data_IF_687983682757
#
_entry.id   IF_687983682757
#
_cell.length_a   1.000
_cell.length_b   1.000
_cell.length_c   1.000
_cell.angle_alpha   90.00
_cell.angle_beta   90.00
_cell.angle_gamma   90.00
#
_symmetry.space_group_name_H-M   'P 1'
#
loop_
_entity.id
_entity.type
_entity.pdbx_description
1 polymer ?
#
# COMPACT_ATOMS: atom_id res chain seq x y z
N UNK A 1 32.35 -20.89 -1.10
CA UNK A 1 32.06 -20.77 0.26
C UNK A 1 30.58 -21.22 0.51
N UNK A 2 30.27 -22.62 1.24
CA UNK A 2 29.19 -23.24 1.64
C UNK A 2 28.98 -22.18 2.64
N UNK A 3 27.44 -21.92 3.02
CA UNK A 3 27.12 -21.36 3.99
C UNK A 3 26.50 -22.50 4.91
N UNK A 4 26.68 -22.94 5.84
CA UNK A 4 26.27 -23.82 6.73
C UNK A 4 24.78 -23.35 7.19
N UNK A 5 23.60 -24.28 7.60
CA UNK A 5 23.04 -24.38 7.78
C UNK A 5 22.24 -23.30 9.17
N UNK A 6 21.10 -22.98 9.33
CA UNK A 6 20.98 -22.11 9.99
C UNK A 6 20.97 -22.73 11.76
N UNK A 7 22.01 -21.64 12.55
CA UNK A 7 22.00 -22.11 13.79
C UNK A 7 20.51 -23.02 14.75
N UNK A 8 20.93 -23.26 15.62
CA UNK A 8 19.35 -24.44 16.13
C UNK A 8 18.65 -23.54 17.32
N UNK A 9 19.38 -22.19 17.44
CA UNK A 9 18.61 -20.75 18.39
C UNK A 9 18.37 -20.12 17.37
N UNK A 10 19.08 -19.71 15.82
CA UNK A 10 18.31 -19.05 15.61
C UNK A 10 17.36 -18.89 14.17
N UNK A 11 16.13 -19.03 14.18
CA UNK A 11 15.09 -19.79 12.76
C UNK A 11 14.90 -18.55 11.55
N UNK A 12 15.65 -17.42 12.01
CA UNK A 12 15.71 -16.55 10.77
C UNK A 12 16.72 -16.62 10.41
N UNK A 13 16.90 -16.18 8.85
CA UNK A 13 17.95 -15.18 8.00
C UNK A 13 16.96 -13.87 7.67
N UNK A 14 18.11 -12.80 8.25
CA UNK A 14 17.73 -11.43 7.94
C UNK A 14 18.84 -11.16 6.54
N UNK A 15 18.16 -10.39 5.49
CA UNK A 15 18.54 -10.02 4.89
C UNK A 15 18.47 -8.72 4.01
N UNK A 16 19.24 -7.99 3.40
CA UNK A 16 18.68 -6.87 2.26
C UNK A 16 17.58 -7.40 1.23
N UNK A 17 17.06 -6.84 0.83
CA UNK A 17 15.86 -6.94 -0.52
C UNK A 17 16.36 -5.40 -1.52
N UNK A 18 17.04 -5.48 -2.17
CA UNK A 18 16.90 -4.41 -3.75
C UNK A 18 15.96 -5.03 -4.70
N UNK A 19 14.85 -3.39 -4.49
CA UNK A 19 14.37 -3.71 -5.70
C UNK A 19 14.10 -2.54 -6.50
N UNK A 20 13.84 -2.64 -7.73
CA UNK A 20 13.33 -1.61 -8.48
C UNK A 20 12.40 -1.79 -9.78
N UNK A 21 11.39 -0.96 -9.29
CA UNK A 21 10.03 -1.34 -10.12
C UNK A 21 9.03 -2.07 -10.13
N UNK A 22 8.98 -2.51 -8.52
CA UNK A 22 8.77 -3.66 -7.89
C UNK A 22 7.73 -3.08 -7.06
N UNK A 23 6.65 -3.50 -6.51
CA UNK A 23 6.30 -3.41 -5.44
C UNK A 23 6.83 -4.86 -4.32
N UNK A 24 6.67 -4.06 -2.81
CA UNK A 24 6.97 -5.04 -1.67
C UNK A 24 6.55 -6.63 -1.99
N UNK A 25 5.21 -6.86 -1.62
CA UNK A 25 4.45 -8.11 -1.86
C UNK A 25 4.52 -8.80 -3.15
N UNK A 26 4.71 -8.50 -4.30
CA UNK A 26 4.95 -9.41 -5.68
C UNK A 26 6.33 -9.43 -5.24
N UNK A 27 7.29 -8.93 -4.74
CA UNK A 27 9.11 -9.33 -4.49
C UNK A 27 8.52 -10.33 -3.71
N UNK A 28 8.21 -10.13 -2.42
CA UNK A 28 7.91 -11.85 -1.57
C UNK A 28 7.32 -12.92 -1.84
N UNK A 29 6.17 -12.45 -2.52
CA UNK A 29 5.25 -13.55 -3.45
C UNK A 29 6.38 -14.20 -4.83
N UNK A 30 7.19 -13.78 -5.30
CA UNK A 30 8.15 -14.00 -6.34
C UNK A 30 9.26 -14.83 -5.57
N UNK A 31 9.48 -14.45 -4.67
CA UNK A 31 10.60 -15.15 -3.57
C UNK A 31 10.42 -16.61 -3.32
N UNK A 32 9.07 -16.42 -3.03
CA UNK A 32 8.32 -17.40 -2.09
C UNK A 32 8.22 -18.18 -2.75
N UNK A 33 7.90 -18.15 -4.08
CA UNK A 33 7.93 -18.84 -5.13
C UNK A 33 8.81 -19.78 -5.73
N UNK A 34 9.90 -18.63 -5.73
CA UNK A 34 11.11 -19.79 -5.87
C UNK A 34 11.82 -20.70 -5.12
N UNK A 35 11.72 -20.26 -4.46
CA UNK A 35 12.06 -21.20 -2.85
C UNK A 35 11.16 -22.31 -2.30
N UNK A 36 9.72 -22.69 -3.06
CA UNK A 36 8.73 -23.26 -2.61
C UNK A 36 8.18 -22.95 -1.44
N UNK A 37 8.06 -21.43 -0.74
CA UNK A 37 7.68 -21.44 0.52
C UNK A 37 6.13 -20.59 0.17
N UNK A 38 5.84 -20.64 1.64
CA UNK A 38 4.45 -19.41 1.24
C UNK A 38 4.83 -17.93 1.95
N UNK A 39 4.39 -17.10 1.19
CA UNK A 39 4.91 -15.61 1.64
C UNK A 39 4.73 -14.96 3.17
N UNK A 40 3.92 -15.96 4.20
CA UNK A 40 3.85 -15.93 5.75
C UNK A 40 5.51 -16.45 6.17
N UNK A 41 5.70 -17.04 5.50
CA UNK A 41 7.44 -17.15 5.86
C UNK A 41 8.54 -16.02 5.95
N UNK A 42 8.15 -15.23 5.02
CA UNK A 42 8.37 -13.73 5.25
C UNK A 42 8.11 -12.46 6.19
N UNK A 43 9.09 -12.01 6.20
CA UNK A 43 8.62 -10.89 7.47
C UNK A 43 9.18 -9.58 7.04
N UNK A 44 9.11 -8.22 6.69
CA UNK A 44 9.35 -6.83 6.84
C UNK A 44 8.71 -5.89 7.47
N UNK A 45 9.31 -4.83 7.47
CA UNK A 45 9.03 -3.77 8.56
C UNK A 45 7.83 -2.93 7.99
N UNK A 46 7.78 -2.96 6.57
CA UNK A 46 6.90 -2.25 6.07
C UNK A 46 6.90 -2.16 4.33
N UNK A 47 5.90 -1.54 3.59
CA UNK A 47 6.11 -2.09 2.15
C UNK A 47 6.36 -0.52 1.93
N UNK A 48 7.70 -0.78 0.12
CA UNK A 48 8.16 0.20 0.04
C UNK A 48 7.43 0.57 -1.63
N UNK A 49 7.63 1.80 -2.09
CA UNK A 49 7.20 2.15 -3.41
C UNK A 49 7.49 1.25 -4.30
N UNK A 50 6.73 1.20 -5.08
CA UNK A 50 7.07 0.45 -6.71
C UNK A 50 7.64 1.32 -7.68
N UNK A 51 7.60 2.65 -8.12
CA UNK A 51 7.71 3.20 -8.81
C UNK A 51 9.46 3.89 -8.17
N UNK A 52 10.55 2.98 -7.65
CA UNK A 52 11.69 3.55 -6.93
C UNK A 52 12.91 2.45 -7.04
N UNK A 53 13.99 2.83 -6.68
CA UNK A 53 14.97 1.60 -6.90
C UNK A 53 14.92 1.87 -4.74
N UNK A 54 14.99 0.50 -4.21
CA UNK A 54 14.31 0.47 -2.63
C UNK A 54 15.38 -0.93 -2.23
N UNK A 55 15.68 -0.13 -0.66
CA UNK A 55 16.71 -0.97 -0.39
C UNK A 55 15.82 -1.77 0.88
N UNK A 56 15.15 -2.53 1.37
CA UNK A 56 14.61 -2.84 2.81
C UNK A 56 15.02 -4.25 3.13
N UNK A 57 15.21 -4.17 4.48
CA UNK A 57 15.09 -5.22 5.65
C UNK A 57 14.20 -6.61 5.37
N UNK A 58 14.17 -7.18 5.06
CA UNK A 58 13.52 -8.74 5.13
C UNK A 58 13.66 -9.83 6.24
N UNK A 59 13.09 -10.77 6.78
CA UNK A 59 13.12 -12.32 7.36
C UNK A 59 12.76 -12.94 6.65
N UNK A 60 13.57 -14.16 6.64
CA UNK A 60 12.73 -15.50 6.39
C UNK A 60 13.17 -16.62 7.06
N UNK A 61 11.69 -17.25 7.67
CA UNK A 61 11.94 -18.84 8.76
C UNK A 61 12.41 -20.10 7.59
N UNK A 62 13.88 -20.78 8.56
CA UNK A 62 13.70 -21.67 8.14
C UNK A 62 14.43 -22.06 6.55
N UNK A 63 15.20 -20.71 6.16
CA UNK A 63 16.23 -20.70 4.74
C UNK A 63 17.61 -20.33 5.10
N UNK A 64 18.17 -21.45 4.71
CA UNK A 64 19.48 -20.75 4.26
C UNK A 64 20.15 -19.96 3.32
N UNK A 65 20.80 -18.90 4.19
CA UNK A 65 21.38 -18.14 3.16
C UNK A 65 21.55 -18.02 1.93
N UNK A 66 22.37 -19.53 1.93
CA UNK A 66 23.00 -19.41 0.74
C UNK A 66 21.87 -19.25 -0.50
N UNK A 67 20.69 -20.05 0.06
CA UNK A 67 19.64 -20.33 -0.77
C UNK A 67 18.90 -19.58 -1.27
N UNK A 68 18.87 -18.58 -0.34
CA UNK A 68 18.78 -16.73 -0.85
C UNK A 68 19.61 -16.52 -1.79
N UNK A 69 21.06 -16.49 -1.80
CA UNK A 69 22.10 -15.89 -2.44
C UNK A 69 21.59 -16.62 -3.97
N UNK A 70 21.60 -17.57 -4.31
CA UNK A 70 21.38 -17.96 -5.22
C UNK A 70 20.09 -17.91 -6.27
N UNK A 71 18.91 -17.28 -5.54
CA UNK A 71 17.76 -16.50 -6.44
C UNK A 71 18.58 -15.54 -6.98
N UNK A 72 19.89 -14.49 -6.87
CA UNK A 72 20.45 -13.86 -7.58
C UNK A 72 20.62 -13.72 -8.94
N UNK A 73 20.66 -15.08 -9.23
CA UNK A 73 20.64 -15.56 -11.01
C UNK A 73 19.36 -15.59 -11.42
N UNK A 74 18.06 -15.69 -10.91
CA UNK A 74 16.76 -15.48 -11.20
C UNK A 74 16.39 -14.03 -11.20
N UNK A 75 16.25 -13.19 -10.34
CA UNK A 75 16.14 -12.31 -9.71
C UNK A 75 15.77 -10.58 -10.89
N UNK A 76 15.13 -10.82 -11.52
CA UNK A 76 15.03 -9.68 -12.87
C UNK A 76 14.80 -7.93 -12.34
N UNK A 77 14.14 -8.30 -11.14
CA UNK A 77 13.96 -7.02 -11.10
C UNK A 77 14.36 -6.20 -9.41
N UNK A 78 15.88 -6.60 -8.98
CA UNK A 78 16.55 -6.57 -7.94
C UNK A 78 17.75 -7.55 -7.43
N UNK A 79 17.99 -7.55 -6.34
CA UNK A 79 18.81 -8.40 -5.92
C UNK A 79 19.06 -8.67 -4.44
N UNK A 80 19.02 -10.05 -3.69
CA UNK A 80 19.11 -10.11 -2.34
C UNK A 80 20.53 -10.01 -1.90
N UNK A 81 20.66 -9.64 -0.40
CA UNK A 81 22.37 -10.04 0.25
C UNK A 81 22.31 -9.45 1.84
N UNK A 82 23.54 -9.15 1.88
CA UNK A 82 23.76 -8.70 3.42
C UNK A 82 22.98 -9.79 4.08
N UNK A 83 23.17 -10.86 4.24
CA UNK A 83 22.53 -12.11 5.71
C UNK A 83 23.26 -12.35 6.67
N UNK A 84 22.16 -12.54 7.40
CA UNK A 84 22.48 -12.64 9.17
C UNK A 84 21.54 -13.04 9.20
N UNK A 85 21.77 -14.35 10.19
CA UNK A 85 21.09 -15.23 11.14
C UNK A 85 20.65 -14.64 12.64
N UNK A 86 19.09 -14.50 12.37
CA UNK A 86 18.69 -13.61 13.92
C UNK A 86 17.37 -14.85 14.44
N UNK A 87 17.56 -14.48 15.73
CA UNK A 87 16.47 -15.16 16.70
C UNK A 87 14.96 -14.86 16.43
N UNK A 88 14.64 -13.41 15.68
CA UNK A 88 13.39 -13.18 15.69
C UNK A 88 13.23 -12.77 14.40
N UNK A 89 11.67 -12.80 13.67
CA UNK A 89 11.42 -12.13 12.69
C UNK A 89 10.69 -10.41 12.57
N UNK A 90 11.04 -10.20 11.65
CA UNK A 90 10.95 -8.78 11.24
C UNK A 90 8.97 -8.76 10.89
N UNK A 91 8.27 -7.95 11.78
CA UNK A 91 6.82 -7.75 12.04
C UNK A 91 6.70 -6.08 11.00
N UNK A 92 4.99 -5.48 11.04
CA UNK A 92 4.82 -4.30 10.31
C UNK A 92 5.17 -3.47 11.61
N UNK A 93 5.56 -2.44 11.15
CA UNK A 93 5.90 -1.12 12.38
C UNK A 93 7.67 -1.34 12.75
N UNK A 94 8.23 -2.39 12.65
CA UNK A 94 9.91 -2.45 13.69
C UNK A 94 10.73 -1.65 12.31
N UNK A 95 10.43 -0.66 11.95
CA UNK A 95 11.57 0.42 11.35
C UNK A 95 11.26 1.86 11.88
N UNK A 96 12.28 2.20 12.00
CA UNK A 96 11.89 3.63 12.33
C UNK A 96 11.80 5.02 11.73
N UNK A 97 12.21 4.75 9.86
CA UNK A 97 11.82 5.42 9.10
C UNK A 97 12.54 4.81 7.75
N UNK A 98 12.59 5.70 7.11
CA UNK A 98 12.91 5.45 5.71
C UNK A 98 14.15 6.87 5.13
N UNK A 99 15.56 6.42 4.61
CA UNK A 99 16.27 7.22 3.87
C UNK A 99 15.37 7.49 2.80
N UNK A 100 15.73 8.64 2.27
CA UNK A 100 14.96 9.17 0.71
C UNK A 100 16.53 9.40 -0.10
N UNK A 101 16.28 9.53 -0.96
CA UNK A 101 17.13 10.74 -2.48
C UNK A 101 16.76 10.26 -3.45
N UNK A 102 16.95 11.75 -3.79
CA UNK A 102 15.29 12.30 -4.72
C UNK A 102 15.96 13.03 -5.50
N UNK A 103 16.11 13.40 -6.89
CA UNK A 103 16.40 13.72 -7.77
C UNK A 103 14.99 14.41 -8.59
N UNK A 104 14.85 15.90 -8.14
CA UNK A 104 14.03 16.98 -8.77
C UNK A 104 14.74 17.03 -10.26
N UNK A 105 14.13 16.94 -11.41
CA UNK A 105 14.48 17.29 -12.63
C UNK A 105 13.55 18.12 -13.02
N UNK A 106 14.48 19.52 -14.39
CA UNK A 106 13.37 20.32 -15.51
C UNK A 106 12.49 21.12 -13.88
N UNK A 107 13.80 21.32 -12.62
CA UNK A 107 12.84 22.50 -11.86
C UNK A 107 12.88 23.88 -12.33
N UNK A 108 12.10 24.54 -12.30
CA UNK A 108 12.04 25.83 -12.99
C UNK A 108 11.86 26.81 -11.51
N UNK A 109 13.28 27.07 -11.54
CA UNK A 109 13.76 27.79 -10.43
C UNK A 109 15.21 28.50 -10.31
N UNK A 110 15.52 29.51 -9.76
CA UNK A 110 17.18 29.66 -9.85
C UNK A 110 17.55 28.78 -8.40
N UNK A 111 18.67 29.10 -8.80
CA UNK A 111 19.49 28.31 -7.50
C UNK A 111 19.44 28.97 -5.93
N UNK A 112 19.28 30.41 -5.94
CA UNK A 112 18.79 31.09 -4.44
C UNK A 112 17.54 30.09 -4.06
N UNK A 113 16.89 29.86 -5.08
CA UNK A 113 15.16 29.60 -4.19
C UNK A 113 15.48 28.45 -3.96
N UNK A 114 16.13 27.76 -4.45
CA UNK A 114 16.45 25.73 -4.17
C UNK A 114 16.96 25.80 -2.93
N UNK A 115 18.18 26.66 -2.68
CA UNK A 115 19.08 27.06 -1.54
C UNK A 115 18.05 27.27 -0.60
N UNK A 116 17.58 28.48 -0.36
CA UNK A 116 16.52 28.74 0.64
C UNK A 116 15.12 27.51 1.17
N UNK A 117 14.51 26.69 -0.05
CA UNK A 117 13.74 25.89 0.02
C UNK A 117 14.34 24.84 0.86
N UNK A 118 15.77 24.33 0.46
CA UNK A 118 16.15 23.36 1.24
C UNK A 118 16.42 23.42 2.37
N UNK A 119 16.96 24.92 2.88
CA UNK A 119 17.02 25.40 4.02
C UNK A 119 16.00 25.22 4.67
N UNK A 120 14.96 25.79 4.42
CA UNK A 120 13.66 25.67 5.09
C UNK A 120 13.04 24.15 5.72
N UNK A 121 13.33 23.58 4.64
CA UNK A 121 12.82 22.08 5.04
C UNK A 121 13.78 21.31 5.80
N UNK A 122 14.95 21.53 5.78
CA UNK A 122 15.87 20.99 6.39
C UNK A 122 15.69 21.68 8.66
N UNK A 123 15.34 22.53 8.52
CA UNK A 123 15.13 23.69 9.53
C UNK A 123 13.75 23.53 10.26
N UNK A 124 13.02 23.36 9.41
CA UNK A 124 11.65 23.90 10.17
C UNK A 124 10.30 22.43 9.68
N UNK A 125 11.07 21.57 8.63
CA UNK A 125 10.66 20.24 8.01
C UNK A 125 9.39 20.84 6.94
N UNK A 126 8.52 19.85 7.09
CA UNK A 126 7.35 19.80 6.92
C UNK A 126 6.01 19.75 7.04
N UNK A 127 4.67 20.32 6.87
CA UNK A 127 3.30 19.56 7.30
C UNK A 127 3.05 18.29 7.14
N UNK A 128 2.69 17.10 7.54
CA UNK A 128 3.12 15.89 8.12
C UNK A 128 1.87 15.25 7.22
N UNK A 129 1.00 16.02 5.71
CA UNK A 129 0.19 15.25 5.23
C UNK A 129 0.48 13.82 5.09
N UNK A 130 -1.07 13.19 4.71
CA UNK A 130 -1.24 12.16 4.20
C UNK A 130 -1.12 12.42 2.35
N UNK A 131 -0.22 11.76 1.75
CA UNK A 131 0.00 12.10 0.20
C UNK A 131 -1.71 11.84 -0.90
N UNK A 132 -1.10 11.89 -2.22
CA UNK A 132 -2.22 11.24 -2.48
C UNK A 132 -2.74 10.18 -2.99
N UNK A 133 -1.61 9.50 -2.56
CA UNK A 133 -1.46 7.96 -2.66
C UNK A 133 -2.16 7.24 -1.57
N UNK A 134 -3.00 7.94 -0.26
CA UNK A 134 -3.30 7.32 0.69
C UNK A 134 -5.31 7.44 0.04
N UNK A 135 -5.30 8.32 -0.74
CA UNK A 135 -6.69 8.46 -1.49
C UNK A 135 -6.71 7.79 -2.59
N UNK A 136 -6.14 7.11 -3.03
CA UNK A 136 -6.36 6.44 -4.43
C UNK A 136 -6.05 6.98 -5.57
N UNK A 137 -5.75 6.74 -6.75
CA UNK A 137 -5.20 7.37 -8.36
C UNK A 137 -6.16 7.61 -8.78
N UNK A 138 -7.48 7.61 -8.44
CA UNK A 138 -8.53 7.44 -9.37
C UNK A 138 -9.58 9.18 -9.38
N UNK A 139 -10.39 8.92 -10.21
CA UNK A 139 -10.95 9.96 -10.16
C UNK A 139 -12.43 10.02 -8.59
N UNK A 140 -13.03 8.50 -8.66
CA UNK A 140 -13.20 8.32 -7.00
C UNK A 140 -12.60 8.37 -6.56
N UNK A 141 -12.67 8.94 -5.15
CA UNK A 141 -11.65 8.89 -4.01
C UNK A 141 -12.25 7.90 -2.76
N UNK A 142 -11.31 7.80 -2.25
CA UNK A 142 -11.00 6.32 -1.41
C UNK A 142 -11.98 6.86 -0.21
N UNK A 143 -11.39 8.11 0.12
CA UNK A 143 -12.49 8.79 1.48
C UNK A 143 -14.20 8.74 1.10
N UNK A 144 -14.56 9.07 -0.03
CA UNK A 144 -15.67 9.05 -0.40
C UNK A 144 -16.41 7.78 -0.38
N UNK A 145 -15.58 6.61 -0.55
CA UNK A 145 -16.36 5.28 -0.10
C UNK A 145 -16.53 5.19 1.27
N UNK A 146 -15.31 6.08 1.93
CA UNK A 146 -15.52 5.93 3.51
C UNK A 146 -16.15 6.16 4.24
N UNK A 147 -17.07 7.76 3.80
CA UNK A 147 -17.75 8.52 4.33
C UNK A 147 -19.36 7.43 3.75
N UNK A 148 -19.38 7.13 3.12
CA UNK A 148 -20.70 6.40 2.34
C UNK A 148 -20.96 5.21 3.76
N UNK A 149 -19.50 4.35 4.16
CA UNK A 149 -19.66 3.35 4.80
C UNK A 149 -20.19 4.21 6.72
N UNK A 150 -19.25 5.14 6.92
CA UNK A 150 -19.42 5.61 8.32
C UNK A 150 -21.09 5.83 8.16
N UNK A 151 -21.61 6.61 7.13
CA UNK A 151 -23.29 6.62 7.37
C UNK A 151 -23.86 5.50 6.99
N UNK A 152 -23.55 4.41 7.17
CA UNK A 152 -24.12 3.23 6.61
C UNK A 152 -25.24 3.02 5.46
N UNK A 153 -24.86 3.91 4.62
CA UNK A 153 -25.12 4.43 3.36
C UNK A 153 -24.78 3.20 2.39
N UNK A 154 -25.04 2.06 2.41
CA UNK A 154 -24.45 0.56 2.19
C UNK A 154 -24.59 0.28 0.53
N UNK A 155 -25.58 0.72 -0.23
CA UNK A 155 -25.69 0.85 -1.32
C UNK A 155 -24.91 1.62 -2.08
N UNK A 156 -25.07 3.38 -1.70
CA UNK A 156 -24.12 4.45 -2.38
C UNK A 156 -22.61 3.70 -1.99
N UNK A 157 -21.87 3.16 -0.52
CA UNK A 157 -20.55 2.35 -0.77
C UNK A 157 -20.06 1.30 -1.91
N UNK A 158 -21.39 0.56 -2.00
CA UNK A 158 -21.26 -0.83 -3.04
C UNK A 158 -20.83 0.04 -4.28
N UNK A 159 -22.32 1.12 -4.31
CA UNK A 159 -22.02 1.64 -5.77
C UNK A 159 -20.60 2.35 -6.55
N UNK A 160 -20.26 3.09 -5.49
CA UNK A 160 -19.00 3.60 -5.97
C UNK A 160 -17.70 2.58 -5.85
N UNK A 161 -17.73 1.31 -5.38
CA UNK A 161 -16.80 0.09 -5.91
C UNK A 161 -17.13 0.30 -6.92
N UNK A 162 -18.12 0.05 -7.72
CA UNK A 162 -18.63 -0.95 -8.42
C UNK A 162 -18.44 -0.19 -10.21
N UNK A 163 -18.95 0.89 -9.47
CA UNK A 163 -18.86 2.09 -10.80
C UNK A 163 -17.94 2.94 -11.67
N UNK A 164 -17.99 2.73 -13.04
CA UNK A 164 -16.48 3.00 -14.08
C UNK A 164 -16.10 4.67 -13.42
N UNK A 165 -14.53 4.64 -13.68
CA UNK A 165 -14.47 5.40 -13.54
C UNK A 165 -13.38 6.55 -14.79
N UNK A 166 -13.67 7.82 -14.37
CA UNK A 166 -12.87 8.88 -15.53
C UNK A 166 -11.15 8.66 -15.16
N UNK A 167 -10.65 8.40 -16.32
CA UNK A 167 -9.46 7.85 -16.13
C UNK A 167 -8.93 6.07 -16.58
N UNK A 168 -10.13 5.19 -15.89
CA UNK A 168 -9.75 3.99 -15.99
C UNK A 168 -9.08 3.30 -17.19
N UNK A 169 -8.20 2.25 -16.99
CA UNK A 169 -8.09 1.69 -18.53
C UNK A 169 -9.57 0.61 -18.95
N UNK A 170 -8.69 1.15 -20.27
CA UNK A 170 -10.47 0.36 -21.01
C UNK A 170 -11.19 -0.71 -20.37
N UNK A 171 -10.13 -2.05 -20.89
CA UNK A 171 -10.54 -3.24 -20.23
C UNK A 171 -11.32 -2.78 -18.46
N UNK A 172 -10.76 -2.40 -17.78
CA UNK A 172 -11.98 -2.22 -16.72
C UNK A 172 -12.89 -1.51 -16.79
N UNK A 173 -13.07 -0.21 -17.42
CA UNK A 173 -14.14 0.34 -17.61
C UNK A 173 -14.92 0.03 -18.50
N UNK A 174 -14.80 -1.05 -19.14
CA UNK A 174 -15.85 -1.82 -20.13
C UNK A 174 -16.83 -3.17 -19.23
N UNK A 175 -16.08 -3.41 -18.20
CA UNK A 175 -16.52 -4.39 -17.50
C UNK A 175 -17.96 -3.92 -16.27
N UNK A 176 -17.10 -2.50 -15.72
CA UNK A 176 -18.03 -1.87 -14.89
C UNK A 176 -19.51 -1.37 -15.48
N UNK A 177 -19.16 -0.59 -16.70
CA UNK A 177 -20.02 -0.18 -17.39
C UNK A 177 -21.14 -1.31 -18.23
N UNK A 178 -21.18 -2.30 -18.67
CA UNK A 178 -21.36 -3.64 -18.72
C UNK A 178 -22.12 -4.17 -17.41
N UNK A 179 -21.74 -4.03 -16.38
CA UNK A 179 -22.00 -4.02 -15.04
C UNK A 179 -23.23 -3.53 -14.99
N UNK A 180 -23.11 -2.01 -15.01
CA UNK A 180 -24.02 -0.63 -14.59
C UNK A 180 -25.26 -0.56 -15.31
N UNK A 181 -24.82 -0.94 -16.93
CA UNK A 181 -26.28 -0.95 -17.48
C UNK A 181 -26.95 -2.45 -17.52
N UNK A 182 -26.31 -3.69 -17.17
CA UNK A 182 -27.56 -5.17 -16.97
C UNK A 182 -27.77 -5.04 -15.74
N UNK A 183 -26.66 -4.92 -14.66
CA UNK A 183 -27.24 -5.26 -13.18
C UNK A 183 -26.94 -7.00 -13.09
N UNK A 184 -26.46 -7.49 -14.24
CA UNK A 184 -26.21 -9.25 -14.49
C UNK A 184 -25.15 -9.22 -13.61
N UNK A 185 -25.26 -9.99 -12.28
CA UNK A 185 -24.22 -10.66 -11.22
C UNK A 185 -23.57 -11.76 -11.52
N UNK A 186 -23.97 -12.54 -12.46
CA UNK A 186 -23.15 -13.80 -12.84
C UNK A 186 -22.58 -13.32 -14.03
N UNK A 187 -22.88 -12.56 -14.87
CA UNK A 187 -21.94 -11.99 -16.25
C UNK A 187 -20.63 -10.88 -15.36
N UNK A 188 -21.71 -9.99 -14.41
CA UNK A 188 -19.86 -9.53 -13.94
C UNK A 188 -18.85 -10.37 -13.14
N UNK A 189 -20.18 -11.33 -12.53
CA UNK A 189 -18.46 -12.63 -12.25
C UNK A 189 -17.30 -13.08 -13.15
N UNK A 190 -18.14 -13.66 -14.62
CA UNK A 190 -17.23 -13.86 -15.88
C UNK A 190 -16.14 -12.67 -16.29
N UNK A 191 -16.82 -11.50 -16.14
CA UNK A 191 -16.25 -10.39 -16.64
C UNK A 191 -15.18 -9.79 -15.87
N UNK A 192 -15.63 -9.15 -14.58
CA UNK A 192 -14.39 -9.14 -13.96
C UNK A 192 -13.47 -9.59 -13.60
N UNK A 193 -11.93 -8.69 -14.13
CA UNK A 193 -11.05 -9.73 -14.15
C UNK A 193 -10.72 -9.79 -12.44
N UNK A 194 -10.14 -10.92 -12.48
CA UNK A 194 -9.48 -11.79 -11.54
C UNK A 194 -8.77 -11.31 -10.23
N UNK A 195 -7.93 -10.03 -10.93
CA UNK A 195 -7.12 -9.04 -9.97
C UNK A 195 -8.32 -7.94 -8.95
N UNK A 196 -9.53 -7.84 -9.54
CA UNK A 196 -10.81 -6.94 -9.13
C UNK A 196 -11.20 -7.98 -7.77
N UNK A 197 -10.25 -7.92 -6.73
CA UNK A 197 -10.78 -8.73 -5.65
C UNK A 197 -11.92 -8.10 -4.88
N UNK A 198 -11.93 -6.74 -4.74
CA UNK A 198 -12.82 -5.98 -3.76
C UNK A 198 -14.44 -6.05 -4.95
N UNK A 199 -14.16 -5.95 -5.84
CA UNK A 199 -15.26 -5.44 -6.69
C UNK A 199 -15.81 -6.99 -6.98
N UNK A 200 -15.09 -7.97 -7.13
CA UNK A 200 -15.68 -9.75 -7.12
C UNK A 200 -15.83 -9.88 -6.16
N UNK A 201 -15.65 -9.89 -5.06
CA UNK A 201 -15.95 -10.41 -3.44
C UNK A 201 -17.55 -9.41 -3.15
N UNK A 202 -17.79 -8.40 -3.56
CA UNK A 202 -19.28 -7.47 -3.53
C UNK A 202 -20.16 -8.46 -4.65
N UNK A 203 -19.82 -8.70 -5.63
CA UNK A 203 -20.88 -9.71 -6.68
C UNK A 203 -21.04 -10.73 -6.22
N UNK A 204 -20.06 -11.06 -5.76
CA UNK A 204 -20.34 -12.83 -4.66
C UNK A 204 -21.31 -12.48 -3.74
N UNK A 205 -21.02 -11.21 -3.14
CA UNK A 205 -21.83 -11.15 -1.89
C UNK A 205 -23.45 -10.75 -2.89
N UNK A 206 -23.63 -10.36 -3.61
CA UNK A 206 -24.98 -10.07 -4.31
C UNK A 206 -25.67 -11.58 -5.00
N UNK A 207 -24.51 -12.52 -5.31
CA UNK A 207 -24.98 -13.62 -6.09
C UNK A 207 -26.09 -14.63 -4.52
N UNK A 208 -24.78 -14.60 -3.60
CA UNK A 208 -25.30 -15.51 -2.27
C UNK A 208 -26.44 -14.92 -1.80
N UNK A 209 -26.49 -13.41 -1.53
CA UNK A 209 -27.43 -13.11 -0.51
C UNK A 209 -28.52 -11.93 -1.33
N UNK A 210 -28.43 -12.30 -2.28
CA UNK A 210 -29.58 -10.80 -3.37
C UNK A 210 -28.62 -9.41 -3.73
N UNK A 211 -29.35 -8.97 -4.66
CA UNK A 211 -28.57 -7.51 -5.32
C UNK A 211 -29.12 -6.16 -4.29
N UNK A 212 -29.58 -6.60 -3.34
CA UNK A 212 -30.24 -5.50 -2.06
C UNK A 212 -29.28 -5.68 -1.28
N UNK A 213 -28.78 -6.53 -0.92
CA UNK A 213 -28.05 -6.95 0.54
C UNK A 213 -26.52 -6.46 0.44
N UNK A 214 -26.85 -5.16 0.20
CA UNK A 214 -25.54 -4.24 -0.06
C UNK A 214 -24.25 -4.28 1.22
N UNK A 215 -25.19 -4.23 2.38
CA UNK A 215 -24.31 -4.55 4.22
C UNK A 215 -23.73 -6.05 4.37
N UNK A 216 -24.52 -7.11 3.48
CA UNK A 216 -24.07 -8.52 3.37
C UNK A 216 -23.11 -8.29 2.53
N UNK A 217 -23.13 -7.91 1.16
CA UNK A 217 -22.25 -8.07 -0.02
C UNK A 217 -21.04 -7.32 0.50
N UNK A 218 -21.22 -6.34 0.96
CA UNK A 218 -19.91 -5.25 1.78
C UNK A 218 -18.93 -6.27 2.84
N UNK A 219 -19.61 -7.01 3.65
CA UNK A 219 -19.19 -8.07 4.45
C UNK A 219 -18.24 -8.95 3.70
N UNK A 220 -18.49 -9.23 3.10
CA UNK A 220 -17.95 -10.38 2.00
C UNK A 220 -16.39 -9.73 1.76
N UNK A 221 -16.49 -8.78 1.72
CA UNK A 221 -14.58 -7.81 1.70
C UNK A 221 -13.72 -7.91 2.67
N UNK A 222 -12.49 -7.99 2.52
CA UNK A 222 -12.03 -8.75 3.58
C UNK A 222 -11.62 -7.51 4.86
N UNK A 223 -11.22 -7.45 6.00
CA UNK A 223 -11.42 -6.48 7.13
C UNK A 223 -10.87 -5.09 6.39
N UNK A 224 -9.38 -5.80 6.50
CA UNK A 224 -8.41 -4.40 6.18
C UNK A 224 -8.88 -3.78 4.88
N UNK A 225 -8.92 -4.45 3.65
CA UNK A 225 -9.81 -3.64 2.31
C UNK A 225 -10.65 -2.66 2.91
N UNK A 226 -11.87 -3.37 3.64
CA UNK A 226 -12.76 -2.12 4.38
C UNK A 226 -11.90 -0.84 4.99
N UNK A 227 -11.32 -1.37 6.05
CA UNK A 227 -10.96 -0.23 7.08
C UNK A 227 -10.17 1.16 5.97
N UNK A 228 -9.55 0.52 4.71
CA UNK A 228 -8.62 0.99 3.98
C UNK A 228 -9.73 3.04 3.58
N UNK A 229 -10.88 2.32 3.16
CA UNK A 229 -12.10 3.24 3.08
C UNK A 229 -11.88 4.12 4.33
N UNK A 230 -12.70 3.76 5.43
CA UNK A 230 -12.87 4.45 6.35
C UNK A 230 -11.32 5.49 7.29
N UNK A 231 -9.95 4.63 7.03
CA UNK A 231 -8.83 5.65 7.21
C UNK A 231 -8.61 6.40 6.04
N UNK A 232 -8.92 6.53 4.83
CA UNK A 232 -8.85 7.08 4.05
C UNK A 232 -9.74 8.87 4.60
N UNK A 233 -11.37 8.07 4.78
CA UNK A 233 -11.59 9.33 5.62
C UNK A 233 -11.43 10.29 6.46
N UNK A 234 -10.68 9.57 7.79
CA UNK A 234 -10.26 10.17 8.68
C UNK A 234 -8.04 10.83 8.42
N UNK A 235 -7.83 10.14 7.14
CA UNK A 235 -6.71 10.68 6.50
C UNK A 235 -7.09 12.51 6.06
N UNK A 236 -8.19 12.17 5.31
CA UNK A 236 -8.65 13.15 4.73
C UNK A 236 -8.79 14.87 5.95
N UNK A 237 -9.84 14.16 6.89
CA UNK A 237 -10.05 15.14 8.17
C UNK A 237 -8.72 15.65 8.70
N UNK A 238 -7.74 14.48 9.17
CA UNK A 238 -6.41 14.97 9.61
C UNK A 238 -5.83 15.92 8.27
N UNK A 239 -5.82 16.14 7.13
CA UNK A 239 -5.00 16.93 6.43
C UNK A 239 -6.03 18.30 6.43
N UNK A 240 -7.50 18.69 6.52
CA UNK A 240 -7.97 19.56 6.73
C UNK A 240 -7.71 20.18 7.98
N UNK A 241 -7.82 19.71 9.17
CA UNK A 241 -7.74 20.05 10.35
C UNK A 241 -6.28 20.60 10.61
N UNK A 242 -5.26 19.81 10.04
CA UNK A 242 -3.55 20.32 10.15
C UNK A 242 -3.71 21.69 9.48
N UNK A 243 -3.60 21.51 8.13
CA UNK A 243 -3.71 23.13 7.55
C UNK A 243 -4.72 24.27 8.37
N UNK A 244 -5.38 24.15 9.23
CA UNK A 244 -6.71 25.11 9.99
C UNK A 244 -5.98 25.50 10.82
N UNK A 245 -5.34 24.20 11.60
CA UNK A 245 -4.68 24.76 12.78
C UNK A 245 -3.23 25.48 12.48
N UNK A 246 -2.31 25.21 11.34
CA UNK A 246 -1.20 25.96 10.77
C UNK A 246 -1.69 27.30 10.16
N UNK A 247 -2.99 27.65 9.93
CA UNK A 247 -3.82 28.97 9.51
C UNK A 247 -3.87 29.71 10.67
N UNK A 248 -4.19 29.15 11.37
CA UNK A 248 -5.18 29.78 12.56
C UNK A 248 -4.05 30.17 13.27
N UNK A 249 -2.75 29.30 13.92
CA UNK A 249 -2.17 29.70 14.85
C UNK A 249 -0.63 29.53 14.68
N UNK A 250 -0.09 29.28 13.01
CA UNK A 250 1.30 29.24 12.74
C UNK A 250 1.62 27.51 13.17
N UNK A 251 2.81 27.51 12.71
CA UNK A 251 3.63 26.48 12.75
C UNK A 251 5.21 26.32 13.45
N UNK A 252 5.04 27.73 14.29
CA UNK A 252 6.59 27.69 14.74
C UNK A 252 6.30 27.41 16.44
N UNK A 253 5.41 27.14 16.81
CA UNK A 253 4.87 26.90 18.14
C UNK A 253 4.28 26.08 18.55
N UNK A 254 3.94 25.25 19.32
CA UNK A 254 2.70 24.88 20.34
C UNK A 254 1.96 26.29 21.02
N UNK A 255 0.54 26.00 20.75
CA UNK A 255 -0.20 26.84 21.86
C UNK A 255 -0.91 25.99 23.04
N UNK A 256 -1.43 27.21 24.10
CA UNK A 256 -1.94 26.23 24.97
C UNK A 256 -3.01 25.47 24.82
N UNK A 257 -3.19 23.83 24.71
CA UNK A 257 -4.53 23.19 24.36
C UNK A 257 -3.86 22.03 23.41
N UNK A 258 -2.74 22.65 23.04
CA UNK A 258 -2.27 21.52 21.97
C UNK A 258 -1.89 20.11 22.48
N UNK A 259 -2.19 19.02 21.44
CA UNK A 259 -1.87 17.72 22.29
C UNK A 259 0.02 17.48 21.64
N UNK A 260 0.22 16.79 22.50
CA UNK A 260 2.18 16.40 22.23
C UNK A 260 2.56 15.16 22.89
#
# INVERSE_FOLDING_TARGET
MVLKGPPQDKRFVEFTLFKTNQDTMTAVSHLARLLSLGTKSFGYAGTKDRRAATLQRLTAHGVPAGRLAELNKRLRFGAVGNFKYVKDGLKLGDLYGNRFSIVLRDVDADDARVEEACKGLAEGGFINYYGRQRFGSTSISTHQIGIAILKSNWAEAANLILCSRPGEKDETRTVREAYASTGDVEQALRDFPHWMHVERSILEGYRKHGVDQHSNALSGVARNMRLMYVHAWQSAVWNKMASARVRLFGAASAVEGDLV
#
